data_IF_170383483297
#
_entry.id   IF_170383483297
#
_cell.length_a   1.000
_cell.length_b   1.000
_cell.length_c   1.000
_cell.angle_alpha   90.00
_cell.angle_beta   90.00
_cell.angle_gamma   90.00
#
_symmetry.space_group_name_H-M   'P 1'
#
loop_
_entity.id
_entity.type
_entity.pdbx_description
1 polymer ?
#
# COMPACT_ATOMS: atom_id res chain seq x y z
N UNK A 1 -14.51 -15.82 -12.79
CA UNK A 1 -12.97 -15.45 -12.33
C UNK A 1 -13.39 -14.04 -12.35
N UNK A 2 -11.95 -13.58 -11.27
CA UNK A 2 -11.77 -12.35 -10.76
C UNK A 2 -11.69 -11.52 -11.81
N UNK A 3 -12.56 -10.16 -11.66
CA UNK A 3 -11.87 -8.88 -11.91
C UNK A 3 -11.52 -8.11 -11.52
N UNK A 4 -9.97 -7.45 -12.27
CA UNK A 4 -9.53 -6.41 -11.74
C UNK A 4 -10.40 -4.74 -11.95
N UNK A 5 -10.76 -3.99 -10.97
CA UNK A 5 -12.09 -3.08 -11.62
C UNK A 5 -10.71 -2.05 -11.84
N UNK A 6 -9.11 -1.73 -11.55
CA UNK A 6 -8.42 -0.38 -11.00
C UNK A 6 -7.60 -0.64 -10.11
N UNK A 7 -6.71 0.45 -10.63
CA UNK A 7 -5.93 0.62 -9.46
C UNK A 7 -5.24 2.31 -8.68
N UNK A 8 -5.11 2.31 -7.07
CA UNK A 8 -5.24 3.32 -6.40
C UNK A 8 -3.29 3.42 -5.97
N UNK A 9 -2.82 4.79 -6.39
CA UNK A 9 -1.79 4.80 -6.10
C UNK A 9 -2.22 6.19 -4.81
N UNK A 10 -1.67 6.17 -3.52
CA UNK A 10 -2.02 6.89 -2.54
C UNK A 10 -0.85 7.16 -1.74
N UNK A 11 -0.01 8.42 -0.82
CA UNK A 11 0.73 7.96 0.24
C UNK A 11 0.12 8.03 1.11
N UNK A 12 0.82 7.32 1.88
CA UNK A 12 0.39 6.74 3.71
C UNK A 12 0.89 7.22 4.54
N UNK A 13 0.97 8.57 4.10
CA UNK A 13 1.99 9.53 5.65
C UNK A 13 0.98 9.47 7.24
N UNK A 14 1.24 9.32 8.43
CA UNK A 14 1.01 8.57 9.44
C UNK A 14 0.03 10.32 9.87
N UNK A 15 0.34 11.46 9.04
CA UNK A 15 0.01 12.47 9.21
C UNK A 15 -1.95 12.38 8.76
N UNK A 16 -1.71 11.79 7.82
CA UNK A 16 -3.29 11.65 6.75
C UNK A 16 -4.26 11.01 7.84
N UNK A 17 -3.68 10.16 8.63
CA UNK A 17 -4.78 9.14 9.76
C UNK A 17 -4.61 9.83 11.12
N UNK A 18 -3.90 10.79 11.37
CA UNK A 18 -3.54 11.60 12.28
C UNK A 18 -4.73 12.62 12.19
N UNK A 19 -5.00 13.43 10.68
CA UNK A 19 -5.91 14.32 10.73
C UNK A 19 -7.36 13.40 10.46
N UNK A 20 -7.30 12.29 10.06
CA UNK A 20 -8.89 11.49 9.95
C UNK A 20 -9.44 11.68 11.47
N UNK A 21 -8.52 10.61 12.17
CA UNK A 21 -8.93 11.05 13.91
C UNK A 21 -9.07 12.16 15.09
N UNK A 22 -8.66 13.11 14.15
CA UNK A 22 -8.96 14.02 14.74
C UNK A 22 -9.65 15.25 14.21
N UNK A 23 -10.53 14.65 13.13
CA UNK A 23 -12.20 15.49 12.39
C UNK A 23 -10.89 16.82 12.17
N UNK A 24 -9.88 16.70 11.50
CA UNK A 24 -8.88 17.64 10.59
C UNK A 24 -9.32 17.98 9.36
N UNK A 25 -10.43 16.92 8.97
CA UNK A 25 -10.57 17.01 7.03
C UNK A 25 -11.06 18.64 6.53
N UNK A 26 -11.43 19.32 7.66
CA UNK A 26 -12.17 20.92 7.37
C UNK A 26 -11.21 21.63 7.53
N UNK A 27 -10.73 21.35 8.54
CA UNK A 27 -8.93 22.71 8.95
C UNK A 27 -8.42 23.23 7.37
N UNK A 28 -8.18 24.05 7.19
CA UNK A 28 -7.67 24.93 6.07
C UNK A 28 -6.05 24.64 5.42
N UNK A 29 -5.42 24.05 6.47
CA UNK A 29 -4.40 22.99 6.45
C UNK A 29 -4.22 22.34 5.72
N UNK A 30 -5.82 21.04 6.01
CA UNK A 30 -6.00 20.18 5.51
C UNK A 30 -6.99 19.49 4.30
N UNK A 31 -7.69 20.60 4.48
CA UNK A 31 -8.90 20.58 3.41
C UNK A 31 -8.75 20.48 1.84
N UNK A 32 -7.52 20.97 1.67
CA UNK A 32 -7.31 20.65 0.16
C UNK A 32 -6.55 18.87 -0.17
N UNK A 33 -5.64 18.80 1.02
CA UNK A 33 -5.55 17.45 0.99
C UNK A 33 -6.40 16.23 0.82
N UNK A 34 -7.63 16.49 1.77
CA UNK A 34 -8.57 15.43 1.01
C UNK A 34 -9.82 15.95 0.57
N UNK A 35 -9.99 16.54 -0.42
CA UNK A 35 -10.63 17.28 -1.54
C UNK A 35 -10.06 16.37 -2.78
N UNK A 36 -8.33 16.04 -2.59
CA UNK A 36 -7.08 15.12 -3.64
C UNK A 36 -7.83 13.71 -3.45
N UNK A 37 -8.74 13.83 -2.00
CA UNK A 37 -8.72 11.79 -1.66
C UNK A 37 -10.78 11.98 -2.25
N UNK A 38 -11.40 12.66 -2.68
CA UNK A 38 -12.79 12.56 -2.98
C UNK A 38 -12.91 11.88 -4.33
N UNK A 39 -12.12 12.14 -5.28
CA UNK A 39 -12.34 11.28 -6.75
C UNK A 39 -12.18 9.77 -6.35
N UNK A 40 -11.22 9.50 -5.59
CA UNK A 40 -10.74 7.57 -5.12
C UNK A 40 -11.58 7.16 -4.36
N UNK A 41 -12.28 8.17 -3.58
CA UNK A 41 -13.28 7.99 -2.13
C UNK A 41 -14.79 7.79 -3.03
N UNK A 42 -15.16 8.24 -4.58
CA UNK A 42 -16.30 8.28 -5.07
C UNK A 42 -16.21 6.95 -6.36
N UNK A 43 -14.62 7.05 -6.36
CA UNK A 43 -14.81 5.89 -7.31
C UNK A 43 -14.73 3.88 -6.46
N UNK A 44 -14.38 4.46 -5.46
CA UNK A 44 -14.45 3.01 -4.11
C UNK A 44 -15.97 2.88 -3.96
N UNK A 45 -16.76 3.80 -3.74
CA UNK A 45 -18.00 3.86 -3.41
C UNK A 45 -18.95 3.64 -4.61
N UNK A 46 -18.83 3.42 -6.05
CA UNK A 46 -18.87 3.60 -7.24
C UNK A 46 -19.26 2.01 -7.49
N UNK A 47 -17.61 1.88 -7.36
CA UNK A 47 -17.13 0.27 -7.88
C UNK A 47 -17.64 -0.72 -6.67
N UNK A 48 -16.94 -0.52 -5.52
CA UNK A 48 -17.49 -1.91 -4.49
C UNK A 48 -17.15 -2.71 -4.55
N UNK A 49 -15.06 -2.75 -4.37
CA UNK A 49 -14.55 -4.01 -4.60
C UNK A 49 -14.93 -4.69 -3.15
N UNK A 50 -15.10 -6.08 -4.01
CA UNK A 50 -15.25 -7.07 -2.54
C UNK A 50 -14.04 -7.49 -2.09
N UNK A 51 -12.72 -7.26 -2.59
CA UNK A 51 -11.18 -7.06 -1.95
C UNK A 51 -10.45 -5.95 -2.70
N UNK A 52 -9.38 -5.59 -2.03
CA UNK A 52 -8.13 -5.25 -2.19
C UNK A 52 -6.97 -5.56 -2.09
N UNK A 53 -6.05 -6.00 -3.11
CA UNK A 53 -4.45 -5.93 -2.90
C UNK A 53 -3.88 -4.49 -2.74
N UNK A 54 -3.94 -4.82 -1.48
CA UNK A 54 -3.36 -3.56 -0.77
C UNK A 54 -1.39 -3.83 -0.60
N UNK A 55 -1.13 -2.89 -1.17
CA UNK A 55 0.47 -2.92 -1.40
C UNK A 55 0.97 -1.67 -0.62
N UNK A 56 1.84 -2.19 0.28
CA UNK A 56 2.83 -1.31 1.13
C UNK A 56 3.84 -1.75 1.80
N UNK A 57 4.46 -0.69 2.38
CA UNK A 57 5.44 -1.54 3.19
C UNK A 57 5.32 -0.96 4.65
N UNK A 58 5.92 -2.05 5.44
CA UNK A 58 5.37 -1.75 7.45
C UNK A 58 7.05 -0.96 7.82
N UNK A 59 6.28 -0.34 8.68
CA UNK A 59 7.39 0.82 9.29
C UNK A 59 8.20 0.44 9.97
N UNK A 60 8.38 -0.91 10.51
CA UNK A 60 9.41 -1.29 11.42
C UNK A 60 8.96 -1.68 12.92
N UNK A 61 7.66 -2.00 12.43
CA UNK A 61 6.29 -2.05 13.81
C UNK A 61 6.13 -3.76 13.98
N UNK A 62 5.44 -4.31 12.77
CA UNK A 62 5.19 -5.86 12.93
C UNK A 62 6.14 -6.91 11.91
N UNK A 63 7.08 -5.82 11.05
CA UNK A 63 8.29 -7.15 10.57
C UNK A 63 9.30 -6.11 11.05
N UNK A 64 9.78 -6.32 11.92
CA UNK A 64 11.17 -6.00 12.41
C UNK A 64 12.75 -6.57 11.70
N UNK A 65 13.83 -5.84 11.75
CA UNK A 65 14.95 -6.59 11.03
C UNK A 65 15.31 -7.51 11.30
N UNK A 66 15.05 -8.56 12.71
CA UNK A 66 15.56 -9.72 12.93
C UNK A 66 14.80 -10.31 11.59
N UNK A 67 14.06 -10.25 11.02
CA UNK A 67 12.89 -11.31 10.06
C UNK A 67 12.44 -9.99 9.55
N UNK A 68 13.34 -9.70 7.95
CA UNK A 68 12.88 -8.44 7.17
C UNK A 68 12.64 -8.83 5.94
N UNK A 69 11.74 -9.79 5.51
CA UNK A 69 11.25 -10.08 3.98
C UNK A 69 11.22 -9.32 2.72
N UNK A 70 11.45 -9.42 1.71
CA UNK A 70 11.52 -8.59 0.29
C UNK A 70 9.68 -8.38 -0.58
N UNK A 71 9.02 -9.57 -0.07
CA UNK A 71 7.69 -9.25 -0.42
C UNK A 71 7.02 -10.57 0.31
N UNK A 72 6.15 -9.75 1.14
CA UNK A 72 5.52 -10.85 2.13
C UNK A 72 4.03 -10.54 2.58
N UNK A 73 3.17 -11.76 1.97
CA UNK A 73 2.06 -12.14 1.64
C UNK A 73 0.65 -12.24 2.89
N UNK A 74 0.07 -11.42 3.20
CA UNK A 74 -1.00 -11.75 4.49
C UNK A 74 -1.94 -12.47 3.88
N UNK A 75 -1.93 -13.76 4.91
CA UNK A 75 -3.03 -14.96 4.82
C UNK A 75 -3.79 -15.20 5.52
N UNK A 76 -4.12 -14.49 6.21
CA UNK A 76 -4.96 -14.58 7.27
C UNK A 76 -6.52 -13.94 6.93
N UNK A 77 -7.47 -14.30 8.19
CA UNK A 77 -8.83 -14.13 7.73
C UNK A 77 -9.17 -12.47 8.53
N UNK A 78 -8.22 -11.73 9.01
CA UNK A 78 -8.58 -10.82 10.01
C UNK A 78 -6.98 -10.02 10.24
N UNK A 79 -7.25 -8.75 9.84
CA UNK A 79 -5.73 -7.81 10.63
C UNK A 79 -6.35 -6.84 11.32
N UNK A 80 -5.48 -6.77 13.05
CA UNK A 80 -5.87 -5.66 13.77
C UNK A 80 -4.53 -4.63 13.38
N UNK A 81 -5.27 -3.34 14.02
CA UNK A 81 -4.33 -2.04 13.94
C UNK A 81 -2.95 -2.32 15.01
N UNK A 82 -1.66 -2.21 14.66
CA UNK A 82 -0.27 -1.93 14.86
C UNK A 82 -0.27 -1.27 16.11
N UNK A 83 0.39 -0.99 17.11
CA UNK A 83 0.41 -0.60 17.98
C UNK A 83 2.07 0.53 17.52
N UNK A 84 2.18 1.44 17.53
CA UNK A 84 3.49 2.49 16.89
C UNK A 84 4.34 3.11 17.63
N UNK A 85 3.66 3.00 19.27
CA UNK A 85 4.29 3.38 20.06
C UNK A 85 3.49 4.26 21.20
N UNK A 86 2.44 4.64 20.62
CA UNK A 86 1.37 5.66 21.52
C UNK A 86 -0.15 4.70 21.72
N UNK A 87 -0.26 3.52 21.60
CA UNK A 87 -1.12 2.65 21.73
C UNK A 87 -1.53 2.50 19.77
N UNK A 88 -2.46 1.68 19.79
CA UNK A 88 -3.25 1.08 18.46
C UNK A 88 -4.08 2.33 18.32
N UNK A 89 -4.31 2.61 16.54
CA UNK A 89 -5.43 3.90 16.21
C UNK A 89 -7.08 2.74 16.60
N UNK A 90 -7.72 4.10 16.89
CA UNK A 90 -9.05 3.58 17.47
C UNK A 90 -9.84 2.96 16.09
N UNK A 91 -9.77 2.05 15.37
CA UNK A 91 -10.47 1.34 13.70
C UNK A 91 -10.65 0.02 14.71
N UNK A 92 -11.37 -0.11 13.92
CA UNK A 92 -12.12 -1.71 13.88
C UNK A 92 -11.01 -2.80 12.41
N UNK A 93 -10.92 -3.72 12.85
CA UNK A 93 -10.04 -4.84 12.29
C UNK A 93 -10.69 -4.68 11.24
N UNK A 94 -9.62 -5.37 9.87
CA UNK A 94 -9.84 -5.58 8.55
C UNK A 94 -9.53 -6.66 7.98
N UNK A 95 -10.86 -7.46 7.22
CA UNK A 95 -11.29 -8.50 6.94
C UNK A 95 -10.01 -8.55 5.93
N UNK A 96 -9.39 -10.11 6.13
CA UNK A 96 -9.11 -10.52 4.87
C UNK A 96 -9.97 -11.43 4.00
N UNK A 97 -9.69 -12.05 2.71
CA UNK A 97 -9.93 -13.17 2.04
C UNK A 97 -8.87 -13.95 1.96
N UNK A 98 -9.09 -15.35 2.86
CA UNK A 98 -8.14 -16.25 2.85
C UNK A 98 -7.90 -17.12 1.63
N UNK A 99 -8.94 -17.32 1.13
CA UNK A 99 -9.11 -18.05 -0.44
C UNK A 99 -8.00 -17.38 -1.44
N UNK A 100 -8.27 -15.88 -1.68
CA UNK A 100 -7.76 -14.92 -2.68
C UNK A 100 -6.46 -15.04 -2.54
N UNK A 101 -5.78 -15.08 -0.85
CA UNK A 101 -4.56 -14.63 -0.62
C UNK A 101 -3.87 -16.06 -0.77
N UNK A 102 -4.64 -17.33 -0.83
CA UNK A 102 -4.19 -18.52 -0.74
C UNK A 102 -3.57 -18.36 -2.16
N UNK A 103 -4.47 -18.55 -3.38
CA UNK A 103 -4.37 -18.76 -4.51
C UNK A 103 -3.39 -17.55 -5.24
N UNK A 104 -3.72 -16.49 -4.70
CA UNK A 104 -2.08 -15.59 -5.15
C UNK A 104 -1.15 -15.78 -4.44
N UNK A 105 -0.90 -16.66 -3.97
CA UNK A 105 0.50 -16.64 -3.00
C UNK A 105 0.97 -18.38 -3.58
N UNK A 106 -0.05 -19.24 -4.08
CA UNK A 106 0.47 -20.45 -5.08
C UNK A 106 0.90 -19.63 -6.32
N UNK A 107 0.35 -18.93 -6.94
CA UNK A 107 0.39 -18.02 -8.31
C UNK A 107 1.71 -17.78 -8.10
N UNK A 108 2.01 -16.73 -7.26
CA UNK A 108 3.52 -16.10 -7.34
C UNK A 108 4.79 -17.14 -7.07
N UNK A 109 4.42 -18.10 -6.19
CA UNK A 109 5.40 -19.21 -6.12
C UNK A 109 5.58 -20.14 -6.82
N UNK A 110 4.75 -19.77 -7.91
CA UNK A 110 4.63 -21.06 -9.08
C UNK A 110 5.17 -20.25 -10.08
N UNK A 111 5.01 -18.61 -10.37
CA UNK A 111 5.57 -17.64 -11.02
C UNK A 111 6.92 -17.49 -10.65
N UNK A 112 7.62 -18.11 -9.91
CA UNK A 112 9.26 -18.05 -9.47
C UNK A 112 9.35 -16.80 -8.53
N UNK A 113 8.23 -16.12 -7.92
CA UNK A 113 8.71 -15.15 -7.06
C UNK A 113 8.73 -15.89 -5.27
N UNK A 114 9.97 -15.73 -4.60
CA UNK A 114 10.58 -16.14 -3.55
C UNK A 114 9.54 -15.58 -2.44
N UNK A 115 8.25 -15.93 -1.99
CA UNK A 115 7.45 -15.12 -1.23
C UNK A 115 7.50 -15.66 -0.14
N UNK A 116 7.32 -14.41 1.16
CA UNK A 116 7.35 -15.08 2.72
C UNK A 116 5.64 -14.58 3.17
N UNK A 117 5.23 -15.61 3.80
CA UNK A 117 3.89 -15.52 4.12
C UNK A 117 3.54 -15.13 5.91
N UNK A 118 3.01 -14.12 6.23
CA UNK A 118 2.27 -14.35 7.10
C UNK A 118 1.27 -14.19 8.01
N UNK A 119 0.57 -14.54 9.15
CA UNK A 119 -0.50 -14.52 9.91
C UNK A 119 -0.06 -13.80 11.29
N UNK A 120 -1.05 -13.56 12.13
CA UNK A 120 -1.31 -13.20 13.57
C UNK A 120 -0.56 -11.96 13.97
N UNK A 121 -0.68 -11.17 12.65
CA UNK A 121 0.27 -9.86 12.43
C UNK A 121 -0.63 -8.55 12.93
N UNK A 122 -0.39 -7.72 13.30
CA UNK A 122 -1.32 -6.17 13.48
C UNK A 122 -0.53 -5.41 12.18
N UNK A 123 -1.62 -4.43 11.53
CA UNK A 123 -0.64 -4.04 10.33
C UNK A 123 -0.39 -2.40 11.22
N UNK A 124 0.44 -1.77 10.69
CA UNK A 124 0.79 -0.25 10.78
C UNK A 124 0.23 1.01 9.68
N UNK A 125 0.41 1.88 10.33
CA UNK A 125 -0.29 3.64 9.18
C UNK A 125 0.06 2.64 7.85
N UNK A 126 1.27 2.57 7.69
CA UNK A 126 1.30 2.25 6.02
C UNK A 126 0.29 1.54 5.18
N UNK A 127 -0.80 0.72 5.92
CA UNK A 127 -2.00 0.96 5.67
C UNK A 127 -3.89 1.26 6.13
N UNK A 128 -2.92 1.26 7.34
CA UNK A 128 -4.45 1.99 8.10
C UNK A 128 -4.20 3.48 8.20
N UNK A 129 -3.65 4.14 7.66
CA UNK A 129 -3.71 5.51 7.26
C UNK A 129 -4.44 6.21 6.70
N UNK A 130 -3.97 5.80 5.16
CA UNK A 130 -4.83 6.05 3.80
C UNK A 130 -6.04 5.20 3.68
N UNK A 131 -6.31 4.11 4.57
CA UNK A 131 -7.11 3.06 4.49
C UNK A 131 -8.73 3.81 4.91
N UNK A 132 -8.38 4.32 6.08
CA UNK A 132 -9.16 5.49 6.98
C UNK A 132 -9.44 6.51 6.23
N UNK A 133 -8.71 7.16 5.42
CA UNK A 133 -9.53 8.39 4.77
C UNK A 133 -10.06 7.95 3.08
N UNK A 134 -9.87 6.68 2.61
CA UNK A 134 -10.16 6.51 1.49
C UNK A 134 -11.59 5.50 1.86
N UNK A 135 -11.97 4.79 2.59
CA UNK A 135 -12.98 4.24 3.18
C UNK A 135 -13.58 4.22 3.84
N UNK A 136 -15.30 4.36 4.07
CA UNK A 136 -16.01 4.73 5.29
C UNK A 136 -15.92 3.47 6.49
N UNK A 137 -15.60 3.29 7.30
CA UNK A 137 -15.91 2.42 8.80
C UNK A 137 -16.55 2.98 9.60
N UNK A 138 -17.02 1.53 10.31
CA UNK A 138 -17.85 1.71 11.57
C UNK A 138 -17.93 1.03 12.62
N UNK A 139 -17.30 1.41 13.53
CA UNK A 139 -17.45 0.55 15.06
C UNK A 139 -18.11 -1.44 15.05
N UNK A 140 -19.29 -0.90 14.29
CA UNK A 140 -20.74 -2.27 14.43
C UNK A 140 -19.81 -2.98 13.28
N UNK A 141 -19.75 -2.12 11.91
CA UNK A 141 -19.80 -2.91 10.98
C UNK A 141 -18.96 -2.77 10.08
N UNK A 142 -17.79 -2.32 10.58
CA UNK A 142 -16.33 -2.86 10.18
C UNK A 142 -16.25 -1.74 8.95
N UNK A 143 -15.60 -2.44 8.03
CA UNK A 143 -15.20 -1.88 6.47
C UNK A 143 -15.89 -2.63 5.36
N UNK A 144 -16.07 -1.92 4.41
CA UNK A 144 -17.06 -2.22 3.31
C UNK A 144 -16.30 -3.89 2.27
N UNK A 145 -14.73 -3.59 2.80
CA UNK A 145 -14.05 -4.29 1.90
C UNK A 145 -13.11 -5.54 2.53
N UNK A 146 -12.66 -6.45 1.58
CA UNK A 146 -11.65 -7.24 2.64
C UNK A 146 -10.13 -6.92 2.13
N UNK A 147 -9.26 -6.76 2.87
CA UNK A 147 -7.97 -6.61 2.25
C UNK A 147 -7.08 -7.81 2.16
N UNK A 148 -5.90 -7.84 0.84
CA UNK A 148 -4.93 -8.97 1.02
C UNK A 148 -3.53 -7.89 0.77
N UNK A 149 -3.24 -7.95 2.03
CA UNK A 149 -1.89 -7.34 2.85
C UNK A 149 -0.37 -7.70 2.06
N UNK A 150 0.02 -6.96 0.90
CA UNK A 150 1.12 -7.04 0.54
C UNK A 150 2.60 -6.33 1.21
N UNK A 151 3.50 -6.32 1.72
CA UNK A 151 4.32 -5.36 2.43
C UNK A 151 5.75 -5.80 1.88
N UNK A 152 5.88 -4.78 1.20
CA UNK A 152 7.30 -4.88 0.45
C UNK A 152 8.21 -4.58 1.25
N UNK A 153 9.41 -5.49 1.27
CA UNK A 153 10.57 -4.93 2.53
C UNK A 153 11.54 -3.96 2.18
N UNK A 154 10.86 -2.81 1.92
CA UNK A 154 11.56 -1.42 1.57
C UNK A 154 12.70 -0.75 2.09
N UNK A 155 13.02 -0.67 3.67
CA UNK A 155 13.86 -0.23 4.80
C UNK A 155 15.17 -0.69 4.48
N UNK A 156 15.32 -2.08 4.83
CA UNK A 156 16.98 -2.50 4.71
C UNK A 156 17.19 -3.31 3.29
N UNK A 157 18.44 -2.62 2.76
CA UNK A 157 19.02 -2.98 1.82
C UNK A 157 19.71 -3.95 2.15
N UNK A 158 20.04 -4.82 1.15
CA UNK A 158 19.47 -4.72 -0.87
C UNK A 158 17.93 -4.92 -0.67
N UNK A 159 17.28 -3.84 -1.42
CA UNK A 159 15.93 -4.01 -1.45
C UNK A 159 15.40 -4.42 -2.97
N UNK A 160 14.06 -5.08 -3.38
CA UNK A 160 13.81 -5.47 -5.34
C UNK A 160 13.97 -3.92 -5.79
N UNK A 161 14.51 -4.25 -6.84
CA UNK A 161 14.80 -3.31 -7.78
C UNK A 161 13.33 -3.36 -8.77
N UNK A 162 13.65 -1.69 -8.94
CA UNK A 162 12.05 -1.60 -9.52
C UNK A 162 11.22 -2.16 -10.72
N UNK A 163 12.21 -3.35 -11.14
CA UNK A 163 12.10 -4.16 -12.58
C UNK A 163 11.45 -4.91 -11.96
N UNK A 164 11.36 -5.23 -10.50
CA UNK A 164 11.51 -6.61 -9.89
C UNK A 164 10.10 -6.05 -9.38
N UNK A 165 9.69 -5.11 -8.69
CA UNK A 165 8.43 -5.14 -8.79
C UNK A 165 7.53 -5.02 -9.83
N UNK A 166 8.08 -4.34 -11.18
CA UNK A 166 7.07 -4.33 -12.22
C UNK A 166 6.72 -5.87 -12.30
N UNK A 167 7.75 -6.92 -12.46
CA UNK A 167 7.77 -7.98 -12.88
C UNK A 167 6.58 -8.42 -11.78
N UNK A 168 6.72 -8.13 -10.38
CA UNK A 168 5.59 -8.52 -9.51
C UNK A 168 4.11 -8.13 -9.85
N UNK A 169 4.14 -6.99 -10.36
CA UNK A 169 2.61 -6.88 -10.36
C UNK A 169 1.91 -7.22 -12.07
N UNK A 170 3.14 -7.55 -13.02
CA UNK A 170 1.80 -8.64 -13.91
C UNK A 170 1.86 -9.91 -13.53
N UNK A 171 2.73 -10.87 -12.42
CA UNK A 171 2.56 -11.74 -11.78
C UNK A 171 1.07 -12.00 -11.35
N UNK A 172 0.54 -10.57 -10.06
CA UNK A 172 -0.46 -10.23 -9.61
C UNK A 172 -1.69 -10.16 -10.06
N UNK A 173 -1.32 -9.56 -11.40
CA UNK A 173 -2.33 -9.68 -12.46
C UNK A 173 -2.97 -11.00 -12.70
N UNK A 174 -2.03 -11.81 -13.65
CA UNK A 174 -2.61 -13.28 -13.81
C UNK A 174 -3.12 -13.86 -12.72
N UNK A 175 -2.52 -13.92 -11.20
CA UNK A 175 -2.76 -14.70 -10.16
C UNK A 175 -4.16 -14.25 -9.72
N UNK A 176 -4.49 -13.08 -10.06
CA UNK A 176 -5.86 -12.62 -9.85
C UNK A 176 -6.78 -12.90 -10.29
N UNK A 177 -6.60 -12.58 -11.87
CA UNK A 177 -7.81 -12.59 -13.09
C UNK A 177 -7.85 -14.35 -13.18
N UNK A 178 -6.74 -15.42 -12.80
CA UNK A 178 -7.05 -16.68 -12.94
C UNK A 178 -8.18 -17.32 -11.50
N UNK A 179 -8.41 -16.53 -10.60
CA UNK A 179 -9.04 -17.01 -9.28
C UNK A 179 -10.39 -17.43 -9.30
N UNK A 180 -10.98 -18.31 -9.17
CA UNK A 180 -11.99 -18.96 -10.09
C UNK A 180 -13.51 -18.29 -9.66
N UNK A 181 -13.27 -17.49 -8.70
CA UNK A 181 -14.67 -16.79 -7.74
C UNK A 181 -14.91 -15.48 -9.01
N UNK A 182 -16.06 -14.97 -8.82
CA UNK A 182 -16.54 -13.59 -9.45
C UNK A 182 -16.64 -12.59 -8.26
N UNK A 183 -15.54 -12.12 -8.57
CA UNK A 183 -15.01 -11.31 -7.28
C UNK A 183 -14.38 -9.49 -8.33
N UNK A 184 -15.10 -8.55 -7.67
CA UNK A 184 -14.20 -7.18 -8.19
C UNK A 184 -13.06 -7.40 -7.22
N UNK A 185 -12.20 -7.26 -7.57
CA UNK A 185 -10.69 -6.39 -7.44
C UNK A 185 -9.99 -5.19 -7.36
N UNK A 186 -9.99 -5.10 -6.41
CA UNK A 186 -8.92 -3.63 -6.46
C UNK A 186 -7.75 -3.42 -6.25
N UNK A 187 -6.54 -2.65 -6.51
CA UNK A 187 -5.45 -2.62 -6.27
C UNK A 187 -4.86 -1.38 -5.90
N UNK A 188 -4.55 -1.38 -4.18
CA UNK A 188 -4.09 -0.65 -3.81
C UNK A 188 -2.56 -0.24 -3.76
N UNK A 189 -1.75 0.50 -3.75
CA UNK A 189 -0.37 0.89 -4.06
C UNK A 189 -0.08 2.27 -2.89
N UNK A 190 0.17 2.31 -1.83
CA UNK A 190 0.90 2.84 -1.14
C UNK A 190 2.67 3.60 -0.91
N UNK A 191 2.54 4.65 -0.51
CA UNK A 191 3.82 5.25 -0.57
C UNK A 191 3.84 6.40 -1.37
N UNK A 192 5.53 6.72 -1.29
CA UNK A 192 5.91 8.24 -1.77
C UNK A 192 5.21 9.27 -1.34
N UNK A 193 5.29 10.48 -2.21
CA UNK A 193 5.90 10.69 -3.37
C UNK A 193 7.53 10.83 -2.88
N UNK A 194 8.30 12.59 -3.07
CA UNK A 194 9.58 12.76 -2.88
C UNK A 194 9.60 13.26 -1.32
N UNK A 195 10.27 12.27 -0.45
CA UNK A 195 10.82 12.82 0.92
C UNK A 195 11.35 12.42 1.52
N UNK A 196 12.46 12.69 2.47
CA UNK A 196 13.09 12.37 3.48
C UNK A 196 13.10 12.89 4.56
N UNK A 197 13.00 11.89 5.75
CA UNK A 197 12.35 12.20 7.13
C UNK A 197 13.93 11.58 7.99
N UNK A 198 14.74 11.86 7.57
CA UNK A 198 16.54 11.31 8.21
C UNK A 198 18.01 11.69 7.77
N UNK A 199 18.72 12.70 8.40
CA UNK A 199 19.98 12.83 8.18
C UNK A 199 20.08 13.99 7.99
N UNK A 200 20.84 14.82 7.70
CA UNK A 200 21.06 16.25 7.18
C UNK A 200 20.17 16.67 5.87
N UNK A 201 19.67 15.85 5.45
CA UNK A 201 18.83 15.83 4.28
C UNK A 201 17.40 15.84 4.61
N UNK A 202 17.32 15.53 5.81
CA UNK A 202 15.92 16.06 6.25
C UNK A 202 14.71 17.52 5.53
N UNK A 203 13.99 16.69 5.70
CA UNK A 203 13.12 17.81 4.74
C UNK A 203 12.97 18.05 3.15
N UNK A 204 13.82 17.14 2.44
CA UNK A 204 13.68 16.91 1.20
C UNK A 204 12.49 16.77 0.55
N UNK A 205 12.56 17.28 -0.50
CA UNK A 205 11.16 17.20 -1.54
C UNK A 205 11.26 17.61 -3.12
N UNK A 206 10.74 17.14 -3.75
CA UNK A 206 11.62 17.14 -5.17
C UNK A 206 9.59 16.93 -5.97
N UNK A 207 8.86 18.40 -6.49
CA UNK A 207 7.72 18.34 -6.80
C UNK A 207 7.62 18.14 -7.97
N UNK A 208 8.43 18.51 -8.76
CA UNK A 208 9.34 18.70 -10.54
C UNK A 208 9.12 17.11 -10.45
N UNK A 209 10.01 16.94 -9.46
CA UNK A 209 10.12 14.79 -9.91
C UNK A 209 8.99 13.88 -9.69
N UNK A 210 8.30 14.30 -8.99
CA UNK A 210 7.34 14.03 -8.40
C UNK A 210 5.94 13.93 -9.60
N UNK A 211 5.84 15.01 -10.31
CA UNK A 211 5.18 15.01 -11.34
C UNK A 211 5.74 14.36 -12.77
N UNK A 212 6.76 14.40 -13.22
CA UNK A 212 7.69 13.05 -14.51
C UNK A 212 7.58 12.36 -13.41
N UNK A 213 7.60 11.53 -12.01
CA UNK A 213 7.40 10.01 -11.63
C UNK A 213 6.07 9.72 -12.30
N UNK A 214 4.95 10.48 -12.10
CA UNK A 214 3.31 10.51 -12.20
C UNK A 214 2.94 10.17 -13.62
N UNK A 215 3.69 11.12 -14.48
CA UNK A 215 3.28 11.13 -15.98
C UNK A 215 3.96 9.78 -16.23
N UNK A 216 5.43 9.12 -15.89
CA UNK A 216 5.79 7.94 -16.57
C UNK A 216 5.63 6.86 -15.99
N UNK A 217 4.15 6.56 -14.64
CA UNK A 217 3.97 5.70 -14.04
C UNK A 217 2.56 5.69 -14.97
N UNK A 218 1.73 6.67 -15.17
CA UNK A 218 0.74 6.50 -15.71
C UNK A 218 1.07 6.06 -17.83
N UNK A 219 1.91 6.65 -18.49
CA UNK A 219 2.41 6.57 -19.81
C UNK A 219 3.73 5.87 -20.25
N UNK A 220 4.28 5.52 -19.25
CA UNK A 220 5.29 4.95 -19.63
C UNK A 220 6.22 4.34 -18.69
N UNK A 221 5.39 3.27 -17.91
CA UNK A 221 6.15 2.75 -16.68
C UNK A 221 7.59 1.99 -16.50
N UNK A 222 7.81 1.14 -17.89
CA UNK A 222 8.75 1.14 -17.93
C UNK A 222 9.81 1.63 -17.71
N UNK A 223 9.87 3.17 -18.34
CA UNK A 223 11.33 3.70 -17.97
C UNK A 223 11.22 3.81 -16.34
N UNK A 224 10.54 3.78 -15.67
CA UNK A 224 11.10 3.39 -13.88
C UNK A 224 11.65 2.13 -13.92
N UNK A 225 11.43 1.17 -14.61
CA UNK A 225 12.45 -0.34 -14.36
C UNK A 225 13.76 0.01 -14.63
N UNK A 226 14.33 0.86 -15.19
CA UNK A 226 15.53 1.23 -15.30
C UNK A 226 16.35 1.81 -15.27
N UNK A 227 15.77 2.68 -14.19
CA UNK A 227 15.88 3.39 -12.75
C UNK A 227 16.92 2.67 -11.88
N UNK A 228 17.96 3.12 -11.31
CA UNK A 228 18.57 2.81 -9.84
C UNK A 228 18.20 2.74 -8.81
N UNK A 229 18.42 2.41 -7.84
CA UNK A 229 17.75 2.68 -6.70
C UNK A 229 18.78 3.96 -5.89
N UNK A 230 19.28 4.44 -6.75
CA UNK A 230 20.84 5.67 -6.06
C UNK A 230 19.74 7.02 -7.11
N UNK A 231 19.57 6.56 -7.86
CA UNK A 231 18.39 7.95 -8.90
C UNK A 231 17.27 8.12 -8.39
N UNK A 232 16.52 7.14 -7.61
CA UNK A 232 15.40 7.14 -7.15
C UNK A 232 15.56 7.94 -5.98
N UNK A 233 16.46 7.59 -4.80
CA UNK A 233 16.63 8.24 -3.67
C UNK A 233 17.50 9.89 -3.81
N UNK A 234 17.97 9.83 -5.50
CA UNK A 234 18.57 11.23 -5.50
C UNK A 234 17.81 12.53 -5.62
N UNK A 235 16.82 11.47 -6.86
CA UNK A 235 15.53 12.61 -7.47
C UNK A 235 14.09 12.57 -6.16
N UNK A 236 14.28 11.92 -5.32
CA UNK A 236 12.72 11.57 -4.67
C UNK A 236 13.43 11.82 -3.16
N UNK A 237 14.39 11.52 -2.76
CA UNK A 237 14.78 11.63 -1.32
C UNK A 237 15.22 10.27 -0.89
N UNK A 238 15.52 9.86 0.08
CA UNK A 238 16.05 8.40 0.74
C UNK A 238 14.59 7.67 0.77
N UNK A 239 13.32 7.93 1.25
CA UNK A 239 12.07 7.36 1.40
C UNK A 239 10.91 7.12 0.23
N UNK A 240 11.19 8.16 -0.78
CA UNK A 240 10.29 8.74 -1.34
C UNK A 240 10.01 7.29 -2.67
N UNK A 241 11.50 6.49 -2.96
CA UNK A 241 11.29 5.24 -3.90
C UNK A 241 9.93 4.08 -2.96
N UNK A 242 9.99 4.51 -1.70
CA UNK A 242 9.09 3.83 -1.14
C UNK A 242 8.03 3.83 -0.71
#
# INVERSE_FOLDING_TARGET
MANILGGIAVSHTPTIGFAVDHHKQQDPAWAPIFQSFEPLQRWLEEKKPDALVYIFNDHVTAFFFDHYSTFTLGIDSQYDVADEGGGPRCLPPVQGNAALSRHIGASLMADEFDMSFFMDKKLDHGLFSPLSALLPWDEAQGWPTAVIPLQIGVLQFPVPSARRCYKLGQALRRAIESFPEDINVAIVATGGLSHQVHGERCGFNNPDWDAQFVDMLVNDPEKLTEMTLGEYAELGGWRGPK
#
